data_IF_080358463567
#
_entry.id   IF_080358463567
#
_cell.length_a   1.000
_cell.length_b   1.000
_cell.length_c   1.000
_cell.angle_alpha   90.00
_cell.angle_beta   90.00
_cell.angle_gamma   90.00
#
_symmetry.space_group_name_H-M   'P 1'
#
loop_
_entity.id
_entity.type
_entity.pdbx_description
1 polymer ?
#
# COMPACT_ATOMS: atom_id res chain seq x y z
N UNK A 1 -25.72 23.57 44.47
CA UNK A 1 -24.36 22.13 44.55
C UNK A 1 -24.45 21.56 43.07
N UNK A 2 -23.03 21.86 42.66
CA UNK A 2 -22.36 20.86 41.05
C UNK A 2 -23.51 20.41 40.17
N UNK A 3 -23.34 21.61 38.79
CA UNK A 3 -23.72 21.07 37.81
C UNK A 3 -22.66 19.97 37.51
N UNK A 4 -23.02 18.36 37.29
CA UNK A 4 -22.21 17.50 36.85
C UNK A 4 -21.93 18.02 34.92
N UNK A 5 -20.65 18.29 34.25
CA UNK A 5 -20.66 18.70 33.16
C UNK A 5 -20.19 17.24 32.58
N UNK A 6 -21.21 16.69 31.78
CA UNK A 6 -21.20 15.29 30.76
C UNK A 6 -21.26 15.84 29.77
N UNK A 7 -19.62 16.53 29.07
CA UNK A 7 -18.58 16.39 28.41
C UNK A 7 -18.32 15.36 28.20
N UNK A 8 -18.12 13.94 28.23
CA UNK A 8 -17.68 13.18 28.08
C UNK A 8 -17.24 12.63 26.42
N UNK A 9 -16.67 13.53 25.97
CA UNK A 9 -16.56 13.59 24.27
C UNK A 9 -15.83 12.21 23.98
N UNK A 10 -16.58 11.52 22.86
CA UNK A 10 -15.86 10.19 22.23
C UNK A 10 -14.88 10.67 21.58
N UNK A 11 -13.89 10.59 21.96
CA UNK A 11 -12.43 10.79 21.38
C UNK A 11 -11.77 9.81 20.80
N UNK A 12 -12.60 8.98 21.06
CA UNK A 12 -11.71 7.35 20.34
C UNK A 12 -11.96 6.86 18.96
N UNK A 13 -13.54 7.97 18.47
CA UNK A 13 -13.95 7.07 17.12
C UNK A 13 -13.26 8.31 16.40
N UNK A 14 -13.33 9.46 16.56
CA UNK A 14 -12.71 10.53 15.18
C UNK A 14 -11.46 10.26 14.66
N UNK A 15 -10.30 9.29 15.80
CA UNK A 15 -8.69 9.50 15.64
C UNK A 15 -8.37 8.03 14.69
N UNK A 16 -9.76 6.81 14.61
CA UNK A 16 -9.77 6.18 14.39
C UNK A 16 -9.94 6.25 12.15
N UNK A 17 -10.72 6.77 12.10
CA UNK A 17 -11.03 7.69 10.79
C UNK A 17 -10.49 8.96 10.31
N UNK A 18 -9.47 9.29 10.87
CA UNK A 18 -8.70 10.73 10.59
C UNK A 18 -7.27 9.99 9.51
N UNK A 19 -6.83 8.14 10.25
CA UNK A 19 -5.72 7.86 10.18
C UNK A 19 -6.11 7.59 8.58
N UNK A 20 -6.97 6.42 8.27
CA UNK A 20 -7.81 6.16 7.52
C UNK A 20 -8.08 7.14 6.18
N UNK A 21 -8.58 8.43 6.18
CA UNK A 21 -8.83 9.36 5.49
C UNK A 21 -7.55 9.97 4.76
N UNK A 22 -7.08 10.04 5.76
CA UNK A 22 -5.27 10.64 5.05
C UNK A 22 -4.28 9.60 5.09
N UNK A 23 -4.91 8.08 4.87
CA UNK A 23 -4.35 7.79 3.95
C UNK A 23 -4.95 7.27 2.51
N UNK A 24 -6.36 7.70 2.27
CA UNK A 24 -6.47 7.76 0.99
C UNK A 24 -6.23 8.31 0.21
N UNK A 25 -5.92 9.79 1.00
CA UNK A 25 -5.34 10.74 0.00
C UNK A 25 -4.14 10.98 -0.48
N UNK A 26 -3.43 10.03 0.46
CA UNK A 26 -2.17 9.60 -0.76
C UNK A 26 -2.06 9.36 -1.96
N UNK A 27 -2.83 8.01 -2.07
CA UNK A 27 -3.47 7.62 -3.03
C UNK A 27 -3.82 8.31 -4.30
N UNK A 28 -4.55 9.32 -3.87
CA UNK A 28 -5.18 10.14 -5.37
C UNK A 28 -4.38 10.83 -6.03
N UNK A 29 -3.03 10.32 -5.90
CA UNK A 29 -2.38 10.83 -7.08
C UNK A 29 -1.14 10.02 -7.48
N UNK A 30 -1.41 8.71 -7.01
CA UNK A 30 -0.56 7.11 -7.68
C UNK A 30 -1.16 7.38 -9.06
N UNK A 31 0.10 6.78 -9.74
CA UNK A 31 -0.68 6.35 -11.31
C UNK A 31 -1.05 4.80 -10.90
N UNK A 32 -1.75 4.40 -11.71
CA UNK A 32 -1.99 3.05 -11.70
C UNK A 32 -1.28 2.30 -12.24
N UNK A 33 -0.45 1.21 -11.38
CA UNK A 33 0.47 0.47 -12.07
C UNK A 33 -0.45 -0.95 -12.19
N UNK A 34 -0.80 -1.21 -13.37
CA UNK A 34 -1.39 -2.28 -14.03
C UNK A 34 -0.62 -3.70 -14.29
N UNK A 35 -1.00 -3.95 -13.65
CA UNK A 35 -0.11 -5.53 -13.47
C UNK A 35 -0.57 -6.67 -14.50
N UNK A 36 -0.32 -6.68 -15.58
CA UNK A 36 -0.72 -8.04 -16.03
C UNK A 36 -1.20 -9.24 -15.50
N UNK A 37 -2.40 -10.08 -15.65
CA UNK A 37 -2.77 -11.13 -14.96
C UNK A 37 -3.43 -10.95 -13.76
N UNK A 38 -3.90 -11.73 -13.47
CA UNK A 38 -4.43 -12.13 -11.93
C UNK A 38 -3.11 -12.25 -10.62
N UNK A 39 -3.35 -11.36 -9.77
CA UNK A 39 -2.81 -11.28 -8.49
C UNK A 39 -3.01 -12.27 -7.84
N UNK A 40 -1.85 -12.99 -7.62
CA UNK A 40 -2.66 -14.59 -6.38
C UNK A 40 -1.60 -14.59 -5.22
N UNK A 41 -0.52 -13.38 -4.89
CA UNK A 41 0.10 -12.72 -3.38
C UNK A 41 0.73 -11.68 -3.67
N UNK A 42 0.92 -11.42 -2.64
CA UNK A 42 1.47 -10.03 -1.92
C UNK A 42 2.63 -9.93 -0.87
N UNK A 43 3.54 -9.40 -1.16
CA UNK A 43 4.13 -9.05 0.52
C UNK A 43 5.07 -7.90 0.28
N UNK A 44 5.29 -7.29 1.70
CA UNK A 44 6.08 -6.42 2.03
C UNK A 44 7.29 -7.31 1.77
N UNK A 45 8.73 -7.09 1.35
CA UNK A 45 10.29 -7.37 1.58
C UNK A 45 10.62 -6.52 2.59
N UNK A 46 10.02 -5.26 2.71
CA UNK A 46 10.41 -4.33 3.90
C UNK A 46 9.50 -3.11 3.69
N UNK A 47 9.74 -2.02 4.65
CA UNK A 47 9.09 -0.66 4.70
C UNK A 47 9.14 0.10 3.18
N UNK A 48 10.41 -0.47 1.95
CA UNK A 48 9.72 0.35 0.85
C UNK A 48 9.70 -0.57 -0.39
N UNK A 49 9.59 -2.01 -0.21
CA UNK A 49 9.70 -3.22 -1.19
C UNK A 49 8.61 -3.71 -1.11
N UNK A 50 7.91 -3.77 -2.54
CA UNK A 50 6.55 -4.69 -2.39
C UNK A 50 6.71 -6.21 -3.55
N UNK A 51 7.00 -7.45 -2.70
CA UNK A 51 6.66 -8.39 -3.75
C UNK A 51 5.81 -8.45 -4.35
N UNK A 52 5.09 -8.94 -5.68
CA UNK A 52 3.98 -9.62 -6.32
C UNK A 52 4.10 -10.70 -6.76
N UNK A 53 3.04 -11.44 -6.94
CA UNK A 53 3.03 -12.62 -7.95
C UNK A 53 1.66 -12.57 -8.36
N UNK A 54 1.76 -12.53 -9.93
CA UNK A 54 0.55 -13.33 -10.73
C UNK A 54 0.55 -14.40 -11.50
N UNK A 55 -0.07 -15.66 -11.45
CA UNK A 55 -0.69 -16.27 -12.34
C UNK A 55 -1.01 -15.58 -13.77
N UNK A 56 -0.20 -15.97 -14.93
CA UNK A 56 -0.40 -15.54 -16.18
C UNK A 56 -1.15 -16.61 -16.88
N UNK A 57 -1.83 -16.29 -18.06
CA UNK A 57 -2.60 -17.80 -19.11
C UNK A 57 -1.40 -18.87 -19.13
N UNK A 58 -0.18 -19.14 -19.66
CA UNK A 58 0.65 -19.80 -20.15
C UNK A 58 1.42 -20.58 -18.64
N UNK A 59 0.65 -21.14 -17.36
CA UNK A 59 1.13 -21.69 -16.44
C UNK A 59 2.38 -21.22 -16.03
N UNK A 60 2.54 -19.65 -16.37
CA UNK A 60 4.15 -19.12 -15.86
C UNK A 60 3.65 -18.06 -14.48
N UNK A 61 4.21 -18.10 -14.03
CA UNK A 61 3.96 -17.08 -12.66
C UNK A 61 5.06 -15.79 -12.69
N UNK A 62 4.32 -14.92 -12.73
CA UNK A 62 5.37 -13.78 -13.32
C UNK A 62 5.55 -13.24 -11.31
N UNK A 63 6.63 -12.99 -11.48
CA UNK A 63 7.11 -12.41 -9.79
C UNK A 63 7.98 -10.78 -9.90
N UNK A 64 7.26 -9.99 -9.73
CA UNK A 64 7.91 -8.65 -9.22
C UNK A 64 8.08 -8.30 -8.04
N UNK A 65 9.48 -7.51 -8.33
CA UNK A 65 9.73 -6.45 -7.00
C UNK A 65 9.39 -5.57 -7.53
N UNK A 66 8.82 -4.78 -6.66
CA UNK A 66 8.53 -3.08 -6.69
C UNK A 66 8.73 -2.40 -5.79
N UNK A 67 9.28 -0.95 -6.34
CA UNK A 67 9.96 -0.01 -4.77
C UNK A 67 8.55 0.90 -5.35
N UNK A 68 7.95 0.89 -3.46
CA UNK A 68 7.01 1.80 -3.46
C UNK A 68 7.03 2.82 -3.39
N UNK A 69 6.25 3.81 -4.02
CA UNK A 69 6.40 5.53 -4.22
C UNK A 69 6.75 5.83 -2.77
N UNK A 70 7.67 6.77 -3.19
CA UNK A 70 7.96 8.28 -1.44
C UNK A 70 6.78 8.51 -0.90
N UNK A 71 5.78 9.04 -1.79
CA UNK A 71 5.00 9.60 -1.35
C UNK A 71 4.45 8.67 -0.81
N UNK A 72 4.21 7.14 -0.57
CA UNK A 72 3.40 6.40 0.62
C UNK A 72 4.23 5.98 1.93
N UNK A 73 5.18 6.13 1.49
CA UNK A 73 6.15 5.69 2.65
C UNK A 73 6.38 7.18 3.81
N UNK A 74 6.71 8.24 3.18
CA UNK A 74 6.83 9.47 3.87
C UNK A 74 5.91 9.73 4.52
N UNK A 75 6.21 10.56 5.55
CA UNK A 75 5.35 11.12 6.55
C UNK A 75 4.68 12.12 6.10
N UNK A 76 3.98 13.13 7.31
CA UNK A 76 2.93 14.56 7.15
C UNK A 76 3.80 15.62 6.53
N UNK A 77 4.82 15.95 6.82
CA UNK A 77 5.72 16.65 6.64
C UNK A 77 7.16 16.47 5.25
N UNK A 78 6.59 15.24 4.57
CA UNK A 78 7.52 15.09 3.10
C UNK A 78 6.95 16.07 2.07
N UNK A 79 7.33 17.12 2.21
CA UNK A 79 7.59 18.03 0.77
C UNK A 79 7.50 17.86 -0.35
N UNK A 80 7.40 17.98 -1.64
CA UNK A 80 6.91 17.82 -3.49
C UNK A 80 8.23 16.50 -3.10
N UNK A 81 7.46 15.22 -3.39
CA UNK A 81 7.87 14.42 -3.89
C UNK A 81 7.76 13.78 -5.65
N UNK A 82 8.66 13.89 -6.06
CA UNK A 82 9.17 13.51 -7.43
C UNK A 82 8.23 12.07 -7.74
N UNK A 83 8.48 11.32 -6.95
CA UNK A 83 8.39 9.41 -7.25
C UNK A 83 6.75 9.17 -6.52
N UNK A 84 5.96 8.89 -7.05
CA UNK A 84 4.50 8.93 -7.24
C UNK A 84 4.42 7.18 -7.75
N UNK A 85 5.16 6.77 -8.41
CA UNK A 85 4.50 5.96 -9.03
C UNK A 85 5.48 4.32 -8.47
N UNK A 86 4.76 3.23 -8.25
CA UNK A 86 5.50 2.29 -8.57
C UNK A 86 6.50 1.46 -9.32
N UNK A 87 7.62 1.44 -9.02
CA UNK A 87 9.17 0.88 -10.11
C UNK A 87 9.08 -0.35 -10.13
N UNK A 88 9.05 -0.97 -10.79
CA UNK A 88 9.97 -2.13 -11.25
C UNK A 88 11.32 -2.39 -11.29
N UNK A 89 11.74 -2.85 -9.82
CA UNK A 89 12.86 -3.26 -9.67
C UNK A 89 13.48 -4.55 -10.07
N UNK A 90 12.37 -5.57 -9.76
CA UNK A 90 13.20 -6.55 -11.12
C UNK A 90 11.78 -7.26 -11.51
N UNK A 91 12.13 -8.37 -12.22
CA UNK A 91 10.97 -8.96 -12.46
C UNK A 91 11.55 -10.68 -13.05
N UNK A 92 10.26 -12.04 -13.10
CA UNK A 92 10.75 -13.00 -13.54
C UNK A 92 9.58 -13.75 -13.29
N UNK A 93 10.08 -15.23 -13.17
CA UNK A 93 8.98 -16.22 -14.11
C UNK A 93 8.89 -17.46 -13.12
N UNK A 94 8.66 -17.83 -12.21
CA UNK A 94 8.86 -19.39 -11.65
C UNK A 94 7.65 -19.81 -12.58
N UNK A 95 8.08 -21.68 -12.78
CA UNK A 95 7.21 -22.69 -12.94
C UNK A 95 6.13 -23.21 -11.96
N UNK A 96 6.49 -22.64 -10.89
CA UNK A 96 5.22 -23.41 -9.85
C UNK A 96 4.75 -22.14 -8.93
N UNK A 97 3.39 -22.41 -8.59
CA UNK A 97 2.73 -21.48 -8.36
C UNK A 97 3.16 -20.69 -7.00
N UNK A 98 3.44 -19.52 -6.61
CA UNK A 98 3.97 -18.78 -5.61
C UNK A 98 2.92 -18.44 -4.22
N UNK A 99 3.21 -18.80 -3.38
CA UNK A 99 2.21 -18.80 -2.53
C UNK A 99 2.84 -17.85 -0.98
N UNK A 100 2.41 -16.61 -0.31
CA UNK A 100 2.46 -16.49 1.14
C UNK A 100 2.12 -17.66 1.88
N UNK A 101 3.80 -17.66 2.69
CA UNK A 101 3.69 -18.72 4.03
C UNK A 101 3.14 -17.86 4.87
#
# INVERSE_FOLDING_TARGET
MENINSDDHNLSEDSDDEWFYDSFKRYDELLMYDVQGNITCGAFLNGNKLLLTASGDNRRHEVWELSIPKKLVAGKDAGLTKDRDFKIITAGYSGHKVKQV
#
